data_IF_282018326304
#
_entry.id   IF_282018326304
#
_cell.length_a   1.000
_cell.length_b   1.000
_cell.length_c   1.000
_cell.angle_alpha   90.00
_cell.angle_beta   90.00
_cell.angle_gamma   90.00
#
_symmetry.space_group_name_H-M   'P 1'
#
loop_
_entity.id
_entity.type
_entity.pdbx_description
1 polymer ?
#
# COMPACT_ATOMS: atom_id res chain seq x y z
N UNK A 1 29.79 35.53 54.37
CA UNK A 1 29.44 33.90 53.23
C UNK A 1 28.57 33.57 53.78
N UNK A 2 27.68 33.19 53.18
CA UNK A 2 26.94 31.18 52.87
C UNK A 2 26.90 31.46 51.40
N UNK A 3 27.20 30.40 50.83
CA UNK A 3 27.57 30.40 49.63
C UNK A 3 26.52 30.04 48.78
N UNK A 4 26.92 31.10 47.40
CA UNK A 4 25.86 30.57 45.74
C UNK A 4 25.32 29.40 45.80
N UNK A 5 23.82 28.73 45.18
CA UNK A 5 23.56 28.13 44.57
C UNK A 5 23.65 28.59 43.24
N UNK A 6 24.62 28.48 42.40
CA UNK A 6 24.17 28.72 40.94
C UNK A 6 23.09 27.57 40.34
N UNK A 7 21.96 28.22 40.09
CA UNK A 7 21.00 27.72 39.30
C UNK A 7 21.59 27.04 38.39
N UNK A 8 21.87 25.97 37.78
CA UNK A 8 22.24 25.55 35.84
C UNK A 8 20.96 25.90 35.45
N UNK A 9 20.96 26.70 34.64
CA UNK A 9 19.95 26.68 33.60
C UNK A 9 19.94 26.13 32.98
N UNK A 10 18.90 24.90 33.29
CA UNK A 10 17.98 24.04 32.28
C UNK A 10 17.78 24.60 30.98
N UNK A 11 18.33 24.79 29.96
CA UNK A 11 18.24 24.95 28.65
C UNK A 11 16.75 24.23 28.42
N UNK A 12 15.97 24.64 28.79
CA UNK A 12 14.71 24.14 27.96
C UNK A 12 14.90 23.78 26.73
N UNK A 13 14.43 22.74 26.22
CA UNK A 13 14.32 22.30 24.90
C UNK A 13 12.89 23.23 24.65
N UNK A 14 13.05 24.41 23.71
CA UNK A 14 11.75 24.91 23.28
C UNK A 14 11.77 24.26 21.93
N UNK A 15 10.48 23.61 22.19
CA UNK A 15 9.73 22.80 21.38
C UNK A 15 9.86 23.55 20.46
N UNK A 16 10.12 23.31 19.43
CA UNK A 16 9.79 24.34 18.02
C UNK A 16 8.28 23.57 17.60
N UNK A 17 7.33 24.67 17.26
CA UNK A 17 6.00 24.39 16.80
C UNK A 17 5.85 24.08 15.65
N UNK A 18 6.74 24.82 14.87
CA UNK A 18 6.85 24.30 12.83
C UNK A 18 7.28 22.97 13.15
N UNK A 19 6.72 22.25 12.27
CA UNK A 19 7.61 21.10 11.40
C UNK A 19 8.69 21.74 10.25
N UNK A 20 9.77 20.70 10.44
CA UNK A 20 10.44 20.93 9.84
C UNK A 20 10.11 21.10 8.18
N UNK A 21 11.28 22.06 7.46
CA UNK A 21 11.44 21.28 5.56
C UNK A 21 12.62 21.08 5.52
N UNK A 22 12.73 20.38 4.51
CA UNK A 22 13.78 19.57 3.67
C UNK A 22 14.70 20.87 3.95
N UNK A 23 15.83 20.85 3.96
CA UNK A 23 17.45 21.38 3.51
C UNK A 23 17.75 20.51 2.15
N UNK A 24 18.93 21.22 1.55
CA UNK A 24 19.56 20.84 0.29
C UNK A 24 21.15 20.70 0.41
N UNK A 25 21.79 19.71 -0.40
CA UNK A 25 23.11 19.65 -0.34
C UNK A 25 23.25 19.88 -2.13
N UNK A 26 24.29 20.79 -2.46
CA UNK A 26 25.04 20.44 -3.50
C UNK A 26 25.84 18.59 -3.65
N UNK A 27 25.47 18.77 -4.76
CA UNK A 27 26.26 17.18 -4.82
C UNK A 27 26.34 17.27 -6.55
N UNK A 28 27.49 16.62 -6.72
CA UNK A 28 28.29 16.29 -8.37
C UNK A 28 27.74 14.63 -8.97
N UNK A 29 26.96 15.10 -10.11
CA UNK A 29 26.70 13.66 -10.75
C UNK A 29 27.26 13.50 -11.79
N UNK A 30 28.14 12.03 -11.92
CA UNK A 30 28.74 11.60 -13.05
C UNK A 30 27.93 10.38 -13.71
N UNK A 31 27.58 11.02 -15.21
CA UNK A 31 26.76 9.92 -15.65
C UNK A 31 27.74 8.33 -16.34
N UNK A 32 26.84 7.58 -15.50
CA UNK A 32 27.54 6.19 -15.83
C UNK A 32 27.48 5.53 -17.19
N UNK A 33 28.73 4.91 -17.67
CA UNK A 33 29.15 4.48 -18.82
C UNK A 33 28.53 4.31 -19.75
N UNK A 34 27.61 4.01 -20.97
CA UNK A 34 26.82 3.59 -21.81
C UNK A 34 25.87 4.09 -22.84
N UNK A 35 26.69 5.66 -23.46
CA UNK A 35 26.34 6.17 -24.40
C UNK A 35 27.72 6.06 -25.36
N UNK A 36 28.47 5.64 -26.36
CA UNK A 36 29.56 5.18 -27.69
C UNK A 36 30.57 6.20 -27.30
N UNK A 37 31.17 5.65 -28.22
CA UNK A 37 32.72 6.54 -28.39
C UNK A 37 32.37 7.80 -28.88
N UNK A 38 31.70 8.62 -28.79
CA UNK A 38 31.70 9.95 -29.16
C UNK A 38 31.21 10.74 -27.39
N UNK A 39 30.85 9.96 -26.41
CA UNK A 39 31.17 10.60 -25.46
C UNK A 39 32.22 10.39 -24.38
N UNK A 40 33.00 9.55 -25.04
CA UNK A 40 34.67 9.79 -24.42
C UNK A 40 35.28 10.76 -25.22
N UNK A 41 35.35 11.59 -25.96
CA UNK A 41 35.59 12.64 -26.61
C UNK A 41 35.46 14.23 -25.84
N UNK A 42 34.29 13.95 -25.36
CA UNK A 42 33.88 15.98 -24.77
C UNK A 42 33.91 15.11 -23.27
N UNK A 43 35.06 15.62 -22.48
CA UNK A 43 35.61 15.44 -21.16
C UNK A 43 33.99 15.53 -20.16
N UNK A 44 33.70 14.73 -19.60
CA UNK A 44 32.37 14.26 -18.56
C UNK A 44 32.51 15.15 -17.92
N UNK A 45 32.01 17.15 -18.22
CA UNK A 45 31.48 17.42 -17.26
C UNK A 45 30.54 17.01 -16.05
N UNK A 46 30.60 16.88 -15.15
CA UNK A 46 30.07 16.49 -14.12
C UNK A 46 28.93 17.65 -14.06
N UNK A 47 27.51 16.92 -13.44
CA UNK A 47 26.88 17.95 -13.55
C UNK A 47 26.24 18.47 -12.16
N UNK A 48 26.25 19.48 -11.64
CA UNK A 48 25.67 19.67 -10.06
C UNK A 48 24.58 19.21 -10.10
N UNK A 49 23.61 19.31 -9.17
CA UNK A 49 22.18 18.96 -8.59
C UNK A 49 22.07 19.07 -7.28
N UNK A 50 20.87 19.31 -7.12
CA UNK A 50 20.69 19.54 -5.24
C UNK A 50 20.04 18.70 -5.06
N UNK A 51 20.60 17.42 -3.45
CA UNK A 51 20.18 16.72 -3.22
C UNK A 51 19.16 16.75 -2.17
N UNK A 52 17.91 16.48 -1.69
CA UNK A 52 17.12 16.66 -0.12
C UNK A 52 17.63 16.30 1.10
N UNK A 53 17.91 17.03 2.04
CA UNK A 53 18.50 16.49 3.65
C UNK A 53 17.12 16.25 4.09
N UNK A 54 16.43 15.40 3.92
CA UNK A 54 15.15 15.23 5.08
C UNK A 54 15.63 15.61 6.47
N UNK A 55 14.73 16.35 7.13
CA UNK A 55 15.25 16.58 8.72
C UNK A 55 14.84 15.02 9.57
N UNK A 56 16.19 14.58 10.51
CA UNK A 56 15.61 13.83 11.31
C UNK A 56 13.94 14.00 12.42
N UNK A 57 13.43 13.00 12.57
CA UNK A 57 12.19 13.64 13.05
C UNK A 57 11.71 12.24 14.26
N UNK A 58 12.78 11.45 14.75
CA UNK A 58 12.22 10.47 15.80
C UNK A 58 11.66 11.56 17.37
N UNK A 59 12.07 12.65 17.42
CA UNK A 59 12.02 13.56 18.17
C UNK A 59 10.55 14.64 18.10
N UNK A 60 10.42 14.73 17.26
CA UNK A 60 9.78 15.52 16.63
C UNK A 60 8.04 15.54 16.82
N UNK A 61 7.15 16.80 18.02
CA UNK A 61 5.98 16.85 17.76
C UNK A 61 5.33 17.35 16.93
N UNK A 62 4.49 16.58 15.59
CA UNK A 62 3.71 17.39 15.11
C UNK A 62 2.69 18.30 15.67
N UNK A 63 2.36 19.83 15.19
CA UNK A 63 1.40 20.73 15.44
C UNK A 63 0.79 20.74 14.08
N UNK A 64 -0.92 20.09 14.55
CA UNK A 64 -2.06 20.10 12.96
C UNK A 64 -2.68 21.33 13.77
N UNK A 65 -3.48 22.17 12.76
CA UNK A 65 -4.70 22.72 12.84
C UNK A 65 -5.69 21.92 13.76
N UNK A 66 -6.66 22.38 14.32
CA UNK A 66 -7.34 21.79 14.89
C UNK A 66 -8.54 20.89 14.64
N UNK A 67 -8.55 21.50 13.20
CA UNK A 67 -9.46 20.57 12.41
C UNK A 67 -9.23 19.68 11.84
N UNK A 68 -7.79 19.40 11.35
CA UNK A 68 -6.78 18.94 10.56
C UNK A 68 -6.84 17.43 11.80
N UNK A 69 -6.79 17.60 13.10
CA UNK A 69 -6.23 16.95 14.20
C UNK A 69 -7.96 16.16 14.39
N UNK A 70 -8.87 16.85 14.49
CA UNK A 70 -10.26 16.43 14.72
C UNK A 70 -10.77 15.24 13.89
N UNK A 71 -10.40 15.62 12.08
CA UNK A 71 -10.79 14.79 10.83
C UNK A 71 -9.97 13.02 11.41
N UNK A 72 -8.47 13.78 11.28
CA UNK A 72 -8.24 12.60 11.81
C UNK A 72 -8.02 11.60 12.76
N UNK A 73 -8.73 11.86 13.40
CA UNK A 73 -9.08 11.26 15.27
C UNK A 73 -10.63 10.37 14.63
N UNK A 74 -11.35 10.64 13.93
CA UNK A 74 -12.61 10.77 13.07
C UNK A 74 -12.48 9.58 12.17
N UNK A 75 -11.58 10.03 11.56
CA UNK A 75 -11.53 9.04 10.05
C UNK A 75 -10.65 7.56 11.07
N UNK A 76 -10.09 7.75 12.19
CA UNK A 76 -8.92 6.59 12.88
C UNK A 76 -10.44 6.15 13.59
N UNK A 77 -10.97 6.48 14.04
CA UNK A 77 -12.44 6.01 14.97
C UNK A 77 -13.54 5.48 13.88
N UNK A 78 -13.50 6.03 12.63
CA UNK A 78 -14.17 5.22 11.35
C UNK A 78 -13.90 4.27 10.91
N UNK A 79 -12.36 3.67 10.69
CA UNK A 79 -11.71 2.75 10.51
C UNK A 79 -12.12 1.78 11.21
N UNK A 80 -11.42 1.46 12.52
CA UNK A 80 -11.50 0.88 13.81
C UNK A 80 -13.16 0.33 13.52
N UNK A 81 -14.45 1.64 13.45
CA UNK A 81 -15.68 0.63 13.36
C UNK A 81 -15.99 -0.01 12.54
N UNK A 82 -15.54 0.31 11.12
CA UNK A 82 -16.04 -0.71 10.12
C UNK A 82 -14.41 -2.17 9.88
N UNK A 83 -13.70 -2.23 10.69
CA UNK A 83 -13.03 -2.96 11.12
C UNK A 83 -13.99 -4.42 12.11
N UNK A 84 -14.55 -3.12 13.11
CA UNK A 84 -15.10 -3.83 14.43
C UNK A 84 -16.55 -4.40 13.67
N UNK A 85 -17.04 -4.11 12.52
CA UNK A 85 -18.27 -3.98 12.00
C UNK A 85 -18.14 -5.76 11.09
N UNK A 86 -16.94 -5.93 10.47
CA UNK A 86 -16.77 -7.37 9.78
C UNK A 86 -17.15 -8.53 10.73
N UNK A 87 -16.62 -8.47 12.17
CA UNK A 87 -16.94 -9.10 13.33
C UNK A 87 -16.21 -10.51 12.78
N UNK A 88 -17.50 -11.34 12.30
CA UNK A 88 -17.49 -12.70 12.08
C UNK A 88 -17.06 -13.11 10.76
N UNK A 89 -17.48 -12.44 10.17
CA UNK A 89 -17.64 -12.46 8.63
C UNK A 89 -15.58 -11.84 8.02
N UNK A 90 -14.82 -11.34 8.44
CA UNK A 90 -13.70 -11.28 8.40
C UNK A 90 -13.03 -12.64 7.20
N UNK A 91 -13.41 -13.43 7.10
CA UNK A 91 -13.01 -14.48 6.32
C UNK A 91 -13.24 -14.16 5.22
N UNK A 92 -14.43 -14.03 4.84
CA UNK A 92 -14.90 -13.82 3.50
C UNK A 92 -14.90 -12.54 2.68
N UNK A 93 -13.91 -11.22 3.41
CA UNK A 93 -13.83 -10.01 2.96
C UNK A 93 -12.26 -9.63 3.54
N UNK A 94 -11.76 -10.21 4.29
CA UNK A 94 -10.03 -9.76 4.78
C UNK A 94 -9.40 -10.03 2.97
N UNK A 95 -9.51 -11.01 2.26
CA UNK A 95 -8.92 -11.33 1.29
C UNK A 95 -8.95 -10.36 -0.11
N UNK A 96 -10.38 -10.22 -0.18
CA UNK A 96 -10.89 -9.02 -1.15
C UNK A 96 -10.83 -7.63 -0.85
N UNK A 97 -10.70 -7.58 0.14
CA UNK A 97 -10.24 -5.86 1.00
C UNK A 97 -8.78 -5.80 0.76
N UNK A 98 -8.28 -6.42 0.60
CA UNK A 98 -6.44 -6.64 0.48
C UNK A 98 -6.27 -6.01 -0.98
N UNK A 99 -6.97 -7.05 -1.72
CA UNK A 99 -6.43 -6.89 -2.86
C UNK A 99 -7.47 -5.73 -3.65
N UNK A 100 -8.09 -5.31 -3.24
CA UNK A 100 -8.70 -4.08 -3.71
C UNK A 100 -7.77 -2.78 -2.66
N UNK A 101 -7.03 -2.94 -1.71
CA UNK A 101 -6.16 -2.20 -1.39
C UNK A 101 -4.76 -2.03 -2.38
N UNK A 102 -4.34 -3.66 -2.49
CA UNK A 102 -3.19 -3.65 -3.84
C UNK A 102 -3.17 -3.19 -4.82
N UNK A 103 -4.77 -3.47 -5.79
CA UNK A 103 -5.19 -2.90 -7.22
C UNK A 103 -4.73 -1.21 -7.00
N UNK A 104 -5.64 -0.52 -6.00
CA UNK A 104 -5.51 0.84 -5.86
C UNK A 104 -4.34 1.28 -5.66
N UNK A 105 -3.64 1.12 -4.61
CA UNK A 105 -2.04 0.88 -4.73
C UNK A 105 -1.68 0.99 -5.27
N UNK A 106 -1.16 0.35 -6.33
CA UNK A 106 -0.90 0.36 -7.81
C UNK A 106 -1.33 0.73 -8.70
N UNK A 107 -2.59 1.23 -8.72
CA UNK A 107 -3.17 1.87 -9.29
C UNK A 107 -2.48 3.82 -9.64
N UNK A 108 -2.21 3.57 -8.48
CA UNK A 108 -1.35 5.55 -8.13
C UNK A 108 -0.23 5.62 -8.65
N UNK A 109 0.30 4.21 -8.94
CA UNK A 109 1.46 4.31 -9.53
C UNK A 109 1.73 4.08 -11.36
N UNK A 110 -0.12 4.74 -12.14
CA UNK A 110 -0.29 3.98 -13.24
C UNK A 110 -0.44 2.61 -13.61
N UNK A 111 0.08 1.70 -12.79
CA UNK A 111 -0.66 0.28 -12.86
C UNK A 111 -1.63 -0.20 -13.19
N UNK A 112 -2.73 -0.88 -14.08
CA UNK A 112 -4.28 -1.15 -13.81
C UNK A 112 -3.67 -2.66 -14.59
N UNK A 113 -4.87 -3.38 -13.79
CA UNK A 113 -4.94 -4.47 -14.39
C UNK A 113 -6.68 -4.99 -14.24
N UNK A 114 -7.58 -6.10 -14.60
CA UNK A 114 -8.73 -6.22 -14.32
C UNK A 114 -9.05 -7.04 -12.65
N UNK A 115 -9.32 -7.09 -11.95
CA UNK A 115 -9.58 -8.26 -11.06
C UNK A 115 -9.29 -9.79 -11.35
N UNK A 116 -10.34 -9.60 -12.57
CA UNK A 116 -10.30 -11.29 -12.91
C UNK A 116 -7.98 -11.59 -13.07
N UNK A 117 -7.76 -10.75 -13.89
CA UNK A 117 -6.30 -10.82 -14.19
C UNK A 117 -5.20 -10.95 -13.10
N UNK A 118 -5.72 -10.08 -12.00
CA UNK A 118 -4.84 -10.08 -10.59
C UNK A 118 -4.77 -11.58 -10.17
N UNK A 119 -6.48 -12.06 -9.93
CA UNK A 119 -6.95 -13.48 -9.43
C UNK A 119 -5.93 -14.14 -10.30
N UNK A 120 -5.96 -14.29 -11.88
CA UNK A 120 -5.26 -15.52 -12.48
C UNK A 120 -4.06 -15.57 -12.36
N UNK A 121 -3.06 -14.25 -12.02
CA UNK A 121 -1.77 -14.11 -11.84
C UNK A 121 -1.41 -14.76 -10.42
N UNK A 122 -2.25 -14.29 -9.27
CA UNK A 122 -1.62 -14.63 -8.37
C UNK A 122 -1.65 -16.69 -8.20
N UNK A 123 -2.36 -17.32 -9.29
CA UNK A 123 -2.73 -18.61 -9.58
C UNK A 123 -0.84 -18.96 -10.62
N UNK A 124 -0.35 -18.13 -10.87
CA UNK A 124 0.85 -18.17 -11.48
C UNK A 124 0.40 -18.41 -13.19
N UNK A 125 -0.58 -17.73 -13.64
CA UNK A 125 -1.46 -17.45 -15.11
C UNK A 125 -0.29 -16.13 -15.75
N UNK A 126 0.54 -16.19 -16.54
CA UNK A 126 1.39 -15.74 -17.19
C UNK A 126 0.31 -14.84 -18.60
N UNK A 127 0.51 -13.14 -18.25
CA UNK A 127 -0.04 -12.82 -19.32
C UNK A 127 -0.41 -10.69 -19.69
N UNK A 128 -0.48 -11.10 -18.69
CA UNK A 128 -0.18 -9.50 -18.04
C UNK A 128 0.87 -8.78 -16.90
N UNK A 129 2.24 -8.35 -17.44
CA UNK A 129 3.10 -7.78 -16.67
C UNK A 129 2.74 -6.70 -15.64
N UNK A 130 1.41 -6.04 -15.79
CA UNK A 130 0.81 -5.51 -14.39
C UNK A 130 -0.35 -5.90 -13.38
N UNK A 131 -0.91 -6.94 -14.22
CA UNK A 131 -1.27 -7.84 -13.24
C UNK A 131 -0.59 -8.85 -12.38
N UNK A 132 1.06 -9.24 -12.96
CA UNK A 132 1.79 -9.63 -11.86
C UNK A 132 2.51 -9.17 -11.08
N UNK A 133 2.69 -7.50 -11.16
CA UNK A 133 3.25 -6.88 -10.22
C UNK A 133 1.77 -6.01 -9.32
N UNK A 134 0.64 -6.26 -9.76
CA UNK A 134 -0.28 -5.90 -8.60
C UNK A 134 -0.45 -7.16 -7.79
N UNK A 135 -0.29 -8.61 -8.54
CA UNK A 135 -0.64 -9.37 -7.41
C UNK A 135 1.25 -9.56 -6.70
N UNK A 136 2.07 -9.16 -6.51
CA UNK A 136 3.13 -8.90 -5.72
C UNK A 136 2.97 -7.91 -4.71
N UNK A 137 2.49 -6.88 -5.37
CA UNK A 137 1.61 -5.84 -4.30
C UNK A 137 0.67 -6.78 -3.13
N UNK A 138 0.13 -7.45 -3.26
CA UNK A 138 -0.69 -8.24 -2.76
C UNK A 138 -0.44 -9.14 -1.40
N UNK A 139 0.90 -9.85 -2.12
CA UNK A 139 1.64 -10.33 -1.38
C UNK A 139 2.86 -9.49 -0.48
N UNK A 140 3.16 -8.57 -0.79
CA UNK A 140 3.73 -7.46 0.04
C UNK A 140 2.78 -6.56 1.15
N UNK A 141 1.80 -6.65 0.83
CA UNK A 141 0.43 -6.06 1.75
C UNK A 141 0.76 -7.25 2.66
N UNK A 142 0.42 -8.31 2.61
CA UNK A 142 -0.32 -9.16 3.83
C UNK A 142 1.17 -9.52 4.01
N UNK A 143 2.32 -9.10 3.56
CA UNK A 143 3.51 -9.36 4.19
C UNK A 143 3.62 -8.37 5.75
N UNK A 144 3.45 -7.30 4.76
CA UNK A 144 3.08 -5.98 6.01
C UNK A 144 2.50 -6.14 7.08
N UNK A 145 1.19 -6.98 6.86
CA UNK A 145 0.30 -7.39 7.95
C UNK A 145 0.66 -8.47 8.83
N UNK A 146 1.45 -9.34 8.42
CA UNK A 146 2.16 -10.26 9.04
C UNK A 146 3.13 -9.41 10.16
N UNK A 147 3.89 -8.45 9.44
CA UNK A 147 4.85 -8.18 10.57
C UNK A 147 4.10 -6.87 11.10
N UNK A 148 3.15 -6.05 11.93
CA UNK A 148 3.10 -5.58 11.73
C UNK A 148 3.07 -5.27 13.56
N UNK A 149 3.24 -6.14 13.58
CA UNK A 149 3.92 -6.27 15.36
C UNK A 149 5.05 -5.41 15.79
N UNK A 150 6.19 -5.25 14.70
CA UNK A 150 6.86 -4.40 14.87
C UNK A 150 7.23 -3.45 13.59
N UNK A 151 7.80 -2.62 13.81
CA UNK A 151 7.67 -1.31 12.43
C UNK A 151 8.96 -0.85 12.83
N UNK A 152 9.55 -1.63 11.98
CA UNK A 152 11.39 -1.92 12.03
C UNK A 152 12.06 -1.61 10.77
N UNK A 153 13.54 -1.02 10.64
CA UNK A 153 13.72 -1.27 9.17
C UNK A 153 13.91 -2.28 8.16
N UNK A 154 14.36 -3.18 8.57
CA UNK A 154 14.28 -5.29 8.69
C UNK A 154 12.70 -5.10 8.67
N UNK A 155 11.97 -4.93 8.76
CA UNK A 155 10.14 -5.11 8.44
C UNK A 155 10.00 -4.62 7.50
N UNK A 156 10.31 -3.09 7.13
CA UNK A 156 9.95 -2.07 6.11
C UNK A 156 10.88 -3.05 4.86
N UNK A 157 11.93 -3.24 4.58
CA UNK A 157 12.73 -4.11 3.51
C UNK A 157 12.25 -5.17 3.60
N UNK A 158 11.51 -6.27 4.33
CA UNK A 158 11.01 -7.40 4.60
C UNK A 158 10.03 -7.04 3.00
N UNK A 159 8.72 -6.10 3.41
CA UNK A 159 8.01 -5.24 2.54
C UNK A 159 8.12 -5.38 1.64
N UNK A 160 9.65 -4.59 0.73
CA UNK A 160 9.82 -4.08 -0.05
C UNK A 160 10.53 -5.30 -0.99
N UNK A 161 11.31 -6.69 -0.40
CA UNK A 161 12.06 -7.71 -0.67
C UNK A 161 10.66 -8.64 -1.20
N UNK A 162 9.57 -8.81 -1.10
CA UNK A 162 8.52 -9.29 -1.25
C UNK A 162 7.65 -9.08 -2.57
N UNK A 163 7.28 -7.12 -2.06
CA UNK A 163 7.18 -6.26 -3.78
C UNK A 163 8.00 -6.68 -4.75
N UNK A 164 9.28 -6.60 -4.96
CA UNK A 164 10.08 -6.78 -5.76
C UNK A 164 11.12 -8.19 -5.77
N UNK A 165 10.63 -9.61 -5.43
CA UNK A 165 11.08 -10.74 -5.60
C UNK A 165 11.21 -11.12 -6.61
N UNK A 166 10.28 -10.83 -7.91
CA UNK A 166 10.31 -11.40 -9.15
C UNK A 166 10.97 -9.79 -10.64
N UNK A 167 11.38 -9.12 -9.58
CA UNK A 167 12.64 -7.86 -10.71
C UNK A 167 13.51 -7.78 -10.81
N UNK A 168 13.98 -8.21 -11.85
CA UNK A 168 15.65 -8.64 -11.56
C UNK A 168 16.54 -7.52 -12.15
N UNK A 169 15.44 -6.44 -12.35
CA UNK A 169 16.89 -5.17 -12.84
C UNK A 169 16.72 -4.21 -11.15
N UNK A 170 16.16 -4.84 -10.05
CA UNK A 170 16.04 -4.08 -8.61
C UNK A 170 16.78 -5.23 -8.05
N UNK A 171 17.41 -4.34 -6.48
CA UNK A 171 18.39 -5.08 -5.33
C UNK A 171 16.64 -5.56 -4.63
N UNK A 172 15.97 -6.59 -4.26
CA UNK A 172 14.38 -6.54 -3.48
C UNK A 172 15.48 -6.21 -1.94
N UNK A 173 14.45 -5.91 -1.20
CA UNK A 173 14.84 -5.00 0.15
C UNK A 173 16.29 -4.47 0.39
N UNK A 174 17.12 -4.38 -0.28
CA UNK A 174 18.11 -3.27 -0.10
C UNK A 174 18.40 -1.96 -0.45
N UNK A 175 18.69 -0.82 0.05
CA UNK A 175 18.60 0.35 0.14
C UNK A 175 19.22 1.08 -1.47
N UNK A 176 18.88 1.74 -1.96
CA UNK A 176 19.94 1.92 -3.05
C UNK A 176 21.13 2.56 -3.14
N UNK A 177 22.08 2.23 -3.79
CA UNK A 177 23.45 2.53 -3.91
C UNK A 177 24.00 3.93 -4.68
N UNK A 178 23.24 4.60 -5.29
CA UNK A 178 22.98 5.46 -6.32
C UNK A 178 21.69 6.41 -6.11
N UNK A 179 22.17 7.64 -6.86
CA UNK A 179 21.16 8.83 -6.43
C UNK A 179 19.97 8.62 -7.67
N UNK A 180 18.87 8.42 -6.94
CA UNK A 180 16.98 8.77 -7.26
C UNK A 180 16.85 9.89 -8.24
N UNK A 181 15.51 9.92 -8.55
CA UNK A 181 15.03 11.01 -8.96
C UNK A 181 13.27 11.21 -9.42
N UNK A 182 12.56 11.73 -8.92
CA UNK A 182 11.21 11.74 -9.30
C UNK A 182 11.11 12.68 -10.36
N UNK A 183 10.16 12.54 -11.62
CA UNK A 183 9.69 13.36 -12.68
C UNK A 183 10.09 13.07 -14.23
N UNK A 184 10.02 13.79 -14.97
CA UNK A 184 9.58 13.26 -16.50
C UNK A 184 10.51 13.36 -17.10
N UNK A 185 12.25 13.63 -16.70
CA UNK A 185 12.92 13.06 -17.38
C UNK A 185 13.90 11.90 -16.31
N UNK A 186 14.18 11.10 -17.27
CA UNK A 186 15.38 9.67 -16.91
C UNK A 186 16.45 9.55 -16.81
N UNK A 187 17.24 10.06 -17.21
CA UNK A 187 18.55 10.49 -17.68
C UNK A 187 19.68 11.44 -17.00
N UNK A 188 18.80 12.49 -16.16
CA UNK A 188 19.35 13.22 -14.96
C UNK A 188 18.77 13.67 -13.95
N UNK A 189 19.41 14.12 -12.63
CA UNK A 189 18.68 14.35 -11.95
C UNK A 189 18.20 16.01 -11.95
N UNK A 190 18.74 16.65 -12.61
CA UNK A 190 18.37 17.52 -13.51
C UNK A 190 17.16 18.38 -13.90
N UNK A 191 16.55 18.82 -13.51
CA UNK A 191 15.04 19.20 -13.77
C UNK A 191 14.07 18.08 -13.23
N UNK A 192 14.62 17.25 -12.71
CA UNK A 192 13.70 16.60 -11.97
C UNK A 192 12.42 17.00 -10.93
N UNK A 193 11.24 16.36 -10.51
CA UNK A 193 9.99 17.53 -9.67
C UNK A 193 11.03 17.18 -8.46
N UNK A 194 11.50 15.88 -8.09
CA UNK A 194 12.36 16.06 -6.89
C UNK A 194 13.43 15.01 -7.01
N UNK A 195 14.30 15.40 -5.96
CA UNK A 195 15.42 14.44 -5.65
C UNK A 195 15.23 14.01 -4.45
N UNK A 196 15.32 13.12 -3.95
CA UNK A 196 15.42 12.21 -2.87
C UNK A 196 17.11 12.29 -2.07
N UNK A 197 16.99 12.12 -0.70
CA UNK A 197 18.46 12.40 -0.54
C UNK A 197 19.51 11.26 -0.95
N UNK A 198 20.49 12.02 -0.67
CA UNK A 198 21.71 11.27 -1.18
C UNK A 198 21.75 9.37 -0.28
N UNK A 199 22.53 8.63 -1.31
CA UNK A 199 21.65 7.44 -0.89
C UNK A 199 22.57 7.19 0.88
N UNK A 200 23.68 7.83 0.84
CA UNK A 200 24.82 7.79 2.22
C UNK A 200 23.69 8.35 3.77
N UNK A 201 22.63 8.69 3.37
CA UNK A 201 21.70 9.08 4.25
C UNK A 201 20.79 8.07 5.14
N UNK A 202 19.97 7.31 3.92
CA UNK A 202 18.87 6.67 4.09
C UNK A 202 19.08 5.65 4.97
N UNK A 203 19.87 4.61 5.18
CA UNK A 203 20.08 4.01 6.51
C UNK A 203 19.85 4.89 7.62
N UNK A 204 20.57 5.90 8.05
CA UNK A 204 20.28 6.63 9.37
C UNK A 204 18.97 7.50 9.10
N UNK A 205 18.21 7.95 8.02
CA UNK A 205 17.36 8.29 8.22
C UNK A 205 15.52 7.43 7.88
N UNK A 206 15.71 5.93 7.91
CA UNK A 206 14.91 4.93 8.18
C UNK A 206 14.90 4.39 9.10
N UNK A 207 16.51 4.23 10.31
CA UNK A 207 16.11 4.76 11.54
C UNK A 207 15.62 4.95 12.35
N UNK A 208 15.25 6.37 11.86
CA UNK A 208 14.83 7.85 12.71
C UNK A 208 13.47 8.15 12.27
N UNK A 209 13.16 7.13 10.94
CA UNK A 209 11.32 6.92 10.59
C UNK A 209 10.91 5.63 11.70
N UNK A 210 11.63 4.56 11.64
CA UNK A 210 10.78 3.73 12.62
C UNK A 210 11.08 4.35 14.10
N UNK A 211 11.99 4.68 14.14
CA UNK A 211 11.88 5.73 15.73
C UNK A 211 10.65 6.28 15.93
N UNK A 212 10.65 7.14 15.41
CA UNK A 212 9.04 7.92 15.10
C UNK A 212 8.01 7.50 14.71
N UNK A 213 8.16 6.14 13.89
CA UNK A 213 6.60 5.11 13.94
C UNK A 213 6.26 4.46 14.89
N UNK A 214 7.22 3.88 15.76
CA UNK A 214 7.05 3.13 17.32
C UNK A 214 6.60 4.47 18.43
N UNK A 215 6.25 5.52 18.48
CA UNK A 215 6.07 6.44 18.96
C UNK A 215 4.72 6.24 19.60
N UNK A 216 3.63 6.16 20.82
CA UNK A 216 2.67 6.17 21.35
C UNK A 216 1.87 7.47 21.59
N UNK A 217 2.65 8.01 21.93
CA UNK A 217 2.69 9.81 22.41
C UNK A 217 2.13 10.93 20.85
N UNK A 218 1.97 10.05 19.64
CA UNK A 218 1.31 10.84 18.60
C UNK A 218 0.15 10.23 18.21
N UNK A 219 -0.80 10.67 17.95
CA UNK A 219 -2.34 10.75 17.56
C UNK A 219 -1.81 9.42 16.15
N UNK A 220 -2.97 8.09 15.91
CA UNK A 220 -2.48 7.29 15.05
C UNK A 220 -2.87 7.60 13.75
N UNK A 221 -3.76 8.27 13.27
CA UNK A 221 -4.27 8.70 11.57
C UNK A 221 -2.51 9.47 11.68
N UNK A 222 -2.28 10.31 11.98
CA UNK A 222 -1.40 11.42 12.18
C UNK A 222 0.09 10.89 12.29
N UNK A 223 0.51 9.61 12.76
CA UNK A 223 1.38 8.71 12.77
C UNK A 223 2.05 7.86 11.37
N UNK A 224 0.57 7.47 11.09
CA UNK A 224 0.70 7.19 9.73
C UNK A 224 0.73 7.97 8.37
N UNK A 225 0.11 9.06 8.69
CA UNK A 225 0.36 10.18 7.58
C UNK A 225 1.57 10.30 7.46
N UNK A 226 2.22 11.01 8.51
CA UNK A 226 3.69 11.46 8.51
C UNK A 226 4.51 10.52 8.28
N UNK A 227 4.51 9.20 8.87
CA UNK A 227 5.68 8.21 8.77
C UNK A 227 5.53 8.23 7.49
N UNK A 228 4.27 7.52 6.46
CA UNK A 228 4.11 7.77 4.93
C UNK A 228 4.88 8.58 4.22
N UNK A 229 4.47 10.13 4.39
CA UNK A 229 4.98 10.99 3.89
C UNK A 229 6.76 11.49 3.94
N UNK A 230 7.12 10.91 5.22
CA UNK A 230 8.91 10.91 5.29
C UNK A 230 9.60 9.50 4.85
N UNK A 231 8.63 8.40 4.60
CA UNK A 231 9.45 7.32 3.73
C UNK A 231 9.01 7.71 2.61
N UNK A 232 8.25 8.03 1.75
CA UNK A 232 8.24 8.77 -0.18
C UNK A 232 9.31 9.90 0.01
N UNK A 233 9.61 10.57 1.16
CA UNK A 233 10.40 11.69 1.06
C UNK A 233 11.70 11.21 0.93
N UNK A 234 12.41 10.23 2.02
CA UNK A 234 13.64 9.28 2.43
C UNK A 234 13.90 8.63 0.56
N UNK A 235 12.83 8.01 0.41
CA UNK A 235 12.95 6.89 -1.05
C UNK A 235 14.07 6.40 -1.08
N UNK A 236 14.08 4.98 -0.21
CA UNK A 236 15.43 4.28 0.30
C UNK A 236 15.46 3.38 -1.12
N UNK A 237 14.56 3.20 -1.93
CA UNK A 237 14.93 1.89 -2.61
C UNK A 237 14.95 2.36 -4.19
N UNK A 238 15.43 1.69 -5.05
CA UNK A 238 15.36 2.02 -6.71
C UNK A 238 13.81 2.12 -7.58
N UNK A 239 13.41 1.09 -6.73
CA UNK A 239 11.56 0.94 -7.24
C UNK A 239 10.85 0.77 -6.23
N UNK A 240 9.54 0.64 -6.63
CA UNK A 240 8.61 0.23 -5.49
C UNK A 240 8.33 0.91 -4.15
N UNK A 241 8.87 2.75 -4.31
CA UNK A 241 9.38 2.85 -3.39
C UNK A 241 7.39 3.41 -2.55
N UNK A 242 6.67 4.23 -3.41
CA UNK A 242 5.28 4.41 -3.54
C UNK A 242 4.15 2.92 -2.89
N UNK A 243 4.27 1.74 -3.41
CA UNK A 243 3.67 0.39 -3.22
C UNK A 243 4.56 0.47 -1.68
N UNK A 244 5.73 0.37 -1.24
CA UNK A 244 6.34 -0.15 -0.19
C UNK A 244 5.48 1.01 1.08
N UNK A 245 5.88 2.66 0.54
CA UNK A 245 5.34 3.00 1.47
C UNK A 245 3.32 3.04 2.14
N UNK A 246 3.10 2.50 0.66
CA UNK A 246 1.58 2.38 1.38
C UNK A 246 1.27 0.83 2.11
N UNK A 247 2.02 -0.10 2.12
CA UNK A 247 2.25 -1.34 2.47
C UNK A 247 2.34 -1.21 3.91
N UNK A 248 3.61 0.22 4.64
CA UNK A 248 4.20 0.48 5.35
C UNK A 248 2.70 1.33 6.27
N UNK A 249 2.10 1.94 5.85
CA UNK A 249 0.61 2.54 6.19
C UNK A 249 -0.11 1.47 6.74
N UNK A 250 -0.17 0.70 6.18
CA UNK A 250 -1.37 -0.60 6.25
C UNK A 250 -1.01 -1.32 7.52
N UNK A 251 0.37 -1.32 7.68
CA UNK A 251 1.93 -1.78 8.87
C UNK A 251 1.45 -1.47 9.69
N UNK A 252 1.26 -0.01 9.74
CA UNK A 252 1.16 0.90 10.64
C UNK A 252 -0.30 1.15 11.32
N UNK A 253 -1.40 1.12 10.44
CA UNK A 253 -2.64 1.19 10.62
C UNK A 253 -3.04 -0.38 11.80
N UNK A 254 -2.62 -1.46 11.49
CA UNK A 254 -2.38 -2.71 12.55
C UNK A 254 -1.84 -2.49 13.88
N UNK A 255 -0.67 -1.81 13.57
CA UNK A 255 0.72 -2.12 14.58
C UNK A 255 -0.16 -0.72 15.94
N UNK A 256 -0.87 -0.23 15.40
CA UNK A 256 -1.64 1.06 16.31
C UNK A 256 -3.13 0.63 16.52
N UNK A 257 -3.81 -0.59 16.47
CA UNK A 257 -5.01 -1.14 16.28
C UNK A 257 -5.78 -0.68 16.28
N UNK A 258 -5.71 0.47 15.36
CA UNK A 258 -6.61 1.00 14.47
C UNK A 258 -7.55 -0.29 13.82
N UNK A 259 -6.79 -0.80 12.35
CA UNK A 259 -7.69 -1.73 11.99
C UNK A 259 -6.86 -3.32 12.22
N UNK A 260 -7.68 -4.19 13.10
CA UNK A 260 -7.31 -5.54 13.81
C UNK A 260 -7.50 -6.71 13.11
N UNK A 261 -8.64 -6.83 12.08
CA UNK A 261 -9.38 -7.88 11.18
C UNK A 261 -9.07 -7.39 9.74
N UNK A 262 -8.92 -6.56 9.32
CA UNK A 262 -8.91 -6.29 7.70
C UNK A 262 -8.16 -5.60 7.27
N UNK A 263 -7.51 -4.71 5.91
CA UNK A 263 -6.35 -4.05 5.49
C UNK A 263 -7.71 -3.08 4.66
N UNK A 264 -7.68 -2.01 5.28
CA UNK A 264 -8.97 -1.51 4.28
C UNK A 264 -8.47 -0.43 3.38
N UNK A 265 -9.06 -0.51 2.76
CA UNK A 265 -8.48 0.04 0.81
C UNK A 265 -8.24 1.81 1.22
N UNK A 266 -7.54 2.14 2.26
CA UNK A 266 -7.07 3.53 2.36
C UNK A 266 -6.70 3.83 0.76
N UNK A 267 -5.52 3.11 0.68
CA UNK A 267 -4.97 3.81 -0.86
C UNK A 267 -6.07 4.12 -2.43
N UNK A 268 -7.54 2.96 -2.23
CA UNK A 268 -8.59 3.67 -2.84
C UNK A 268 -9.15 4.96 -2.87
N UNK A 269 -9.19 5.27 -1.79
CA UNK A 269 -9.38 6.91 -1.00
C UNK A 269 -8.74 8.02 -1.35
N UNK A 270 -7.00 7.23 -1.30
CA UNK A 270 -5.62 8.38 -2.04
C UNK A 270 -6.25 8.83 -3.29
N UNK A 271 -6.40 7.13 -4.22
CA UNK A 271 -6.83 7.20 -5.58
C UNK A 271 -7.64 8.37 -6.62
N UNK A 272 -8.73 8.60 -5.52
CA UNK A 272 -10.07 9.56 -5.50
C UNK A 272 -9.31 11.07 -6.31
N UNK A 273 -7.96 11.09 -5.67
CA UNK A 273 -7.36 12.42 -5.91
C UNK A 273 -5.74 12.62 -5.86
N UNK A 274 -5.44 12.15 -6.86
CA UNK A 274 -3.88 11.96 -7.09
C UNK A 274 -3.31 12.60 -7.10
N UNK A 275 -3.57 13.75 -7.36
CA UNK A 275 -2.73 15.02 -7.67
C UNK A 275 -2.57 16.06 -6.44
N UNK A 276 -3.75 15.82 -5.34
CA UNK A 276 -3.59 16.07 -4.05
C UNK A 276 -3.06 15.32 -3.55
N UNK A 277 -2.91 13.91 -3.61
CA UNK A 277 -2.09 13.68 -2.58
C UNK A 277 -0.36 13.81 -3.03
N UNK A 278 -0.18 14.06 -4.26
CA UNK A 278 1.17 14.79 -4.04
C UNK A 278 1.70 15.54 -4.21
N UNK A 279 0.37 16.56 -4.16
CA UNK A 279 0.68 18.39 -4.15
C UNK A 279 0.90 18.12 -2.15
N UNK A 280 0.12 17.21 -1.57
CA UNK A 280 0.19 17.11 -0.03
C UNK A 280 1.75 16.37 0.61
N UNK A 281 2.10 15.90 -0.42
CA UNK A 281 3.66 15.30 -0.30
C UNK A 281 5.15 16.51 -0.38
N UNK A 282 4.21 17.49 -1.35
CA UNK A 282 5.05 18.64 -1.36
C UNK A 282 5.17 19.58 -0.58
N UNK A 283 3.88 19.83 -0.31
CA UNK A 283 3.71 20.38 1.61
C UNK A 283 4.37 20.00 2.67
N UNK A 284 4.66 18.68 2.60
CA UNK A 284 5.46 18.01 4.23
C UNK A 284 6.20 18.54 3.75
N UNK A 285 7.21 18.30 2.48
CA UNK A 285 8.62 18.80 2.39
C UNK A 285 9.13 20.16 1.96
N UNK A 286 7.85 21.00 2.43
CA UNK A 286 7.69 22.31 2.57
C UNK A 286 7.71 22.46 3.83
N UNK A 287 7.49 21.54 5.49
CA UNK A 287 7.46 21.93 6.12
C UNK A 287 6.09 21.53 7.26
N UNK A 288 5.30 21.61 5.87
CA UNK A 288 3.95 21.70 6.62
C UNK A 288 3.18 20.33 6.32
N UNK A 289 3.07 19.72 7.50
CA UNK A 289 2.07 18.29 7.77
C UNK A 289 0.48 18.50 7.72
N UNK A 290 0.19 19.20 7.48
CA UNK A 290 -1.24 19.04 7.57
C UNK A 290 -1.95 18.72 6.30
N UNK A 291 -1.67 19.38 5.07
CA UNK A 291 -2.32 19.03 3.58
C UNK A 291 -2.06 16.96 3.82
N UNK A 292 -0.92 16.52 3.87
CA UNK A 292 -0.91 15.09 4.30
C UNK A 292 -1.94 13.80 4.97
N UNK A 293 -1.62 14.30 6.31
CA UNK A 293 -2.91 14.16 7.41
C UNK A 293 -4.40 14.67 7.17
N UNK A 294 -4.60 15.47 6.15
CA UNK A 294 -5.94 15.77 5.74
C UNK A 294 -6.10 15.14 4.86
N UNK A 295 -5.26 14.82 4.06
CA UNK A 295 -5.24 13.90 2.67
C UNK A 295 -5.59 12.32 3.46
N UNK A 296 -4.87 11.76 4.19
CA UNK A 296 -5.20 10.26 5.06
C UNK A 296 -6.24 10.40 5.71
N UNK A 297 -7.11 11.68 6.13
CA UNK A 297 -8.37 11.26 6.73
C UNK A 297 -9.40 10.99 5.98
N UNK A 298 -9.14 12.02 4.46
CA UNK A 298 -10.65 12.18 3.36
C UNK A 298 -10.40 10.91 3.21
N UNK A 299 -9.14 10.17 2.66
CA UNK A 299 -9.47 9.03 1.99
C UNK A 299 -9.24 7.79 2.85
N UNK A 300 -9.15 7.77 4.30
CA UNK A 300 -10.08 6.78 5.38
C UNK A 300 -11.47 6.64 5.21
N UNK A 301 -12.26 8.10 5.05
CA UNK A 301 -13.73 8.16 4.98
C UNK A 301 -14.37 7.60 3.39
N UNK A 302 -13.35 7.81 2.59
CA UNK A 302 -13.42 7.14 1.18
C UNK A 302 -13.39 5.29 0.98
N UNK A 303 -12.46 5.48 1.65
CA UNK A 303 -12.04 3.89 2.03
C UNK A 303 -13.09 3.47 2.22
N UNK A 304 -13.62 3.51 3.67
CA UNK A 304 -14.64 2.81 4.53
C UNK A 304 -15.77 2.96 3.21
N UNK A 305 -16.27 4.27 2.87
CA UNK A 305 -17.72 4.28 2.04
C UNK A 305 -17.36 3.53 1.06
N UNK A 306 -16.69 3.34 0.20
CA UNK A 306 -16.70 2.60 -1.09
C UNK A 306 -16.69 0.71 -0.54
N UNK A 307 -15.82 0.35 0.47
CA UNK A 307 -15.81 -0.65 0.99
C UNK A 307 -17.07 -1.36 1.72
N UNK A 308 -17.80 -0.34 2.23
CA UNK A 308 -19.27 -0.61 2.59
C UNK A 308 -20.32 -1.37 1.75
N UNK A 309 -19.85 -0.32 0.53
CA UNK A 309 -20.62 -0.81 -1.13
C UNK A 309 -20.23 -2.58 -1.23
N UNK A 310 -18.75 -2.02 -1.69
CA UNK A 310 -18.53 -3.55 -1.63
C UNK A 310 -19.22 -4.89 -1.09
N UNK A 311 -19.07 -4.73 0.29
CA UNK A 311 -19.28 -5.90 0.75
C UNK A 311 -20.87 -5.99 0.99
N UNK A 312 -21.31 -4.69 0.75
CA UNK A 312 -23.06 -4.92 0.38
C UNK A 312 -23.16 -5.63 -0.83
N UNK A 313 -22.25 -5.82 -1.75
CA UNK A 313 -22.62 -6.32 -3.77
C UNK A 313 -22.52 -7.57 -3.35
N UNK A 314 -21.65 -7.70 -2.70
CA UNK A 314 -20.99 -8.88 -2.46
C UNK A 314 -21.81 -10.13 -2.10
N UNK A 315 -22.02 -9.32 -0.73
CA UNK A 315 -23.43 -9.90 0.26
C UNK A 315 -24.90 -10.48 -0.51
N UNK A 316 -25.14 -9.31 -1.35
CA UNK A 316 -26.08 -9.95 -2.26
C UNK A 316 -25.85 -10.47 -3.14
N UNK A 317 -24.83 -10.87 -4.29
CA UNK A 317 -24.24 -11.42 -4.91
C UNK A 317 -24.30 -13.36 -4.23
N UNK A 318 -24.16 -13.09 -3.11
CA UNK A 318 -23.30 -14.62 -2.45
C UNK A 318 -24.88 -14.97 -1.53
N UNK A 319 -25.83 -14.28 -1.86
CA UNK A 319 -27.10 -14.53 -1.07
C UNK A 319 -27.85 -15.14 -2.11
N UNK A 320 -27.89 -14.71 -3.39
CA UNK A 320 -28.31 -15.09 -4.33
C UNK A 320 -28.22 -16.91 -5.05
N UNK A 321 -26.88 -16.90 -4.63
CA UNK A 321 -26.44 -18.35 -4.78
C UNK A 321 -27.27 -19.30 -3.97
N UNK A 322 -27.93 -19.04 -3.34
CA UNK A 322 -28.42 -20.05 -2.47
C UNK A 322 -29.56 -20.55 -2.99
N UNK A 323 -30.53 -19.54 -3.81
CA UNK A 323 -31.54 -20.19 -4.33
C UNK A 323 -31.35 -20.69 -6.03
N UNK A 324 -30.03 -20.11 -6.50
CA UNK A 324 -29.33 -21.09 -7.21
C UNK A 324 -28.65 -22.63 -6.99
N UNK A 325 -28.32 -22.93 -6.58
CA UNK A 325 -27.31 -23.79 -6.11
C UNK A 325 -28.16 -24.88 -5.45
N UNK A 326 -28.97 -26.08 -6.43
CA UNK A 326 -29.49 -27.28 -6.08
C UNK A 326 -28.40 -28.54 -5.57
N UNK A 327 -28.34 -28.45 -4.44
CA UNK A 327 -27.34 -29.65 -4.12
C UNK A 327 -27.48 -30.31 -2.45
N UNK A 328 -27.23 -31.37 -2.42
CA UNK A 328 -27.53 -31.76 -1.02
C UNK A 328 -27.10 -30.81 0.28
N UNK A 329 -27.44 -31.04 1.68
CA UNK A 329 -27.36 -30.15 2.46
C UNK A 329 -25.92 -30.49 3.06
N UNK A 330 -25.35 -31.69 3.08
CA UNK A 330 -24.07 -31.91 3.24
C UNK A 330 -23.09 -31.37 2.25
N UNK A 331 -23.53 -31.04 0.89
CA UNK A 331 -22.33 -30.94 -0.42
C UNK A 331 -21.53 -29.84 0.49
N UNK A 332 -20.07 -30.36 -0.31
CA UNK A 332 -19.26 -29.32 -0.28
C UNK A 332 -19.16 -28.10 -1.34
N UNK A 333 -20.07 -28.16 -2.09
CA UNK A 333 -20.43 -27.13 -3.14
C UNK A 333 -21.17 -25.62 -2.48
N UNK A 334 -22.15 -26.20 -0.91
CA UNK A 334 -22.18 -24.96 0.22
C UNK A 334 -20.83 -24.03 0.58
N UNK A 335 -19.83 -24.73 0.89
CA UNK A 335 -18.75 -23.63 0.98
C UNK A 335 -17.99 -23.31 0.29
N UNK A 336 -18.32 -23.94 -1.49
CA UNK A 336 -17.53 -23.19 -2.30
C UNK A 336 -18.10 -21.83 -2.64
N UNK A 337 -19.21 -21.86 -2.14
CA UNK A 337 -19.87 -20.24 -2.76
C UNK A 337 -19.19 -19.54 -1.63
N UNK A 338 -18.88 -19.48 -0.14
CA UNK A 338 -18.10 -18.54 0.79
C UNK A 338 -16.32 -18.61 0.31
N UNK A 339 -16.09 -19.65 -0.66
CA UNK A 339 -14.93 -19.21 -0.82
C UNK A 339 -14.69 -18.18 -2.09
N UNK A 340 -15.88 -18.68 -3.33
CA UNK A 340 -15.52 -17.84 -4.17
C UNK A 340 -16.15 -16.28 -4.03
N UNK A 341 -16.76 -16.34 -3.23
CA UNK A 341 -17.16 -14.90 -2.54
C UNK A 341 -16.10 -13.92 -2.12
N UNK A 342 -15.35 -14.62 -1.18
CA UNK A 342 -13.49 -14.12 -1.41
C UNK A 342 -12.26 -14.53 -2.04
N UNK A 343 -12.45 -15.27 -2.98
CA UNK A 343 -11.41 -15.71 -3.81
C UNK A 343 -12.07 -15.91 -5.19
N UNK A 344 -12.80 -15.03 -6.25
CA UNK A 344 -13.74 -15.35 -7.26
C UNK A 344 -13.23 -15.76 -8.26
N UNK A 345 -11.59 -16.30 -8.41
CA UNK A 345 -11.09 -17.39 -9.21
C UNK A 345 -9.99 -18.05 -8.50
N UNK A 346 -10.37 -19.69 -9.03
CA UNK A 346 -9.62 -20.45 -8.48
C UNK A 346 -9.46 -21.40 -9.17
N UNK A 347 -7.95 -22.21 -9.49
CA UNK A 347 -7.70 -23.69 -9.45
C UNK A 347 -8.24 -24.72 -8.87
N UNK A 348 -8.29 -26.02 -9.71
CA UNK A 348 -8.86 -27.32 -8.44
C UNK A 348 -8.25 -27.37 -7.23
N UNK A 349 -6.76 -27.39 -7.54
CA UNK A 349 -6.11 -27.39 -6.50
C UNK A 349 -5.96 -26.20 -5.48
N UNK A 350 -6.10 -25.01 -5.37
CA UNK A 350 -6.61 -24.30 -4.74
C UNK A 350 -8.04 -24.27 -3.70
N UNK A 351 -9.09 -24.84 -4.89
CA UNK A 351 -10.36 -24.80 -4.27
C UNK A 351 -10.36 -26.41 -3.39
N UNK A 352 -10.00 -26.98 -3.56
CA UNK A 352 -9.21 -28.22 -2.97
C UNK A 352 -8.55 -28.44 -1.57
N UNK A 353 -7.33 -27.49 -1.66
CA UNK A 353 -6.92 -26.84 -0.52
C UNK A 353 -7.97 -26.61 0.52
N UNK A 354 -8.37 -25.42 0.28
CA UNK A 354 -9.65 -24.48 0.75
C UNK A 354 -10.82 -25.19 1.17
N UNK A 355 -11.20 -26.32 0.96
CA UNK A 355 -12.07 -27.37 1.60
C UNK A 355 -11.60 -28.26 1.97
N UNK A 356 -10.05 -28.54 2.18
CA UNK A 356 -9.16 -29.64 3.13
C UNK A 356 -9.82 -31.27 2.88
N UNK A 357 -9.93 -31.15 0.84
CA UNK A 357 -10.24 -32.25 0.32
C UNK A 357 -8.88 -32.81 -0.75
N UNK A 358 -9.19 -34.38 -1.21
CA UNK A 358 -8.33 -34.46 -2.80
C UNK A 358 -9.01 -33.92 -3.72
N UNK A 359 -7.95 -33.50 -4.05
CA UNK A 359 -8.64 -32.83 -5.51
C UNK A 359 -9.18 -33.82 -6.33
N UNK A 360 -9.41 -34.85 -7.11
CA UNK A 360 -10.30 -35.53 -7.81
C UNK A 360 -11.99 -35.29 -7.15
N UNK A 361 -11.55 -34.87 -5.58
CA UNK A 361 -13.21 -34.59 -5.13
C UNK A 361 -14.13 -33.45 -5.24
N UNK A 362 -12.88 -32.05 -5.38
CA UNK A 362 -13.62 -31.11 -6.11
C UNK A 362 -13.66 -30.68 -7.19
N UNK A 363 -14.20 -31.99 -8.30
CA UNK A 363 -14.76 -31.50 -9.69
C UNK A 363 -16.26 -31.67 -9.27
N UNK A 364 -16.93 -32.18 -8.77
CA UNK A 364 -18.28 -32.40 -8.85
C UNK A 364 -18.94 -31.32 -8.00
N UNK A 365 -18.33 -30.84 -6.57
CA UNK A 365 -19.05 -29.65 -6.32
C UNK A 365 -18.83 -28.43 -7.52
N UNK A 366 -17.76 -28.29 -8.14
CA UNK A 366 -17.36 -27.38 -9.44
C UNK A 366 -17.93 -27.23 -9.84
N UNK A 367 -18.81 -28.39 -10.16
CA UNK A 367 -19.47 -28.70 -11.99
C UNK A 367 -20.68 -28.66 -11.17
N UNK A 368 -21.30 -28.57 -10.19
CA UNK A 368 -22.60 -28.29 -9.42
C UNK A 368 -22.47 -26.79 -9.58
N UNK A 369 -21.85 -25.80 -9.36
CA UNK A 369 -21.65 -24.44 -9.18
C UNK A 369 -21.37 -23.72 -11.31
N UNK A 370 -21.09 -24.94 -11.78
CA UNK A 370 -21.17 -24.53 -13.27
C UNK A 370 -22.20 -24.49 -13.76
N UNK A 371 -23.14 -25.85 -12.85
CA UNK A 371 -24.23 -25.98 -13.77
C UNK A 371 -25.24 -24.87 -13.67
N UNK A 372 -25.61 -24.41 -12.35
CA UNK A 372 -26.15 -23.30 -11.70
C UNK A 372 -25.95 -22.32 -12.27
N UNK A 373 -24.70 -21.72 -13.56
CA UNK A 373 -23.92 -20.71 -13.33
C UNK A 373 -23.44 -19.40 -13.09
N UNK A 374 -23.35 -20.18 -11.07
CA UNK A 374 -22.83 -19.84 -10.20
C UNK A 374 -21.12 -19.14 -10.83
N UNK A 375 -20.37 -20.38 -11.32
CA UNK A 375 -18.86 -20.11 -11.80
C UNK A 375 -19.21 -20.43 -12.88
N UNK A 376 -18.08 -20.09 -14.09
CA UNK A 376 -17.32 -20.18 -15.14
C UNK A 376 -16.28 -21.20 -14.97
N UNK A 377 -16.35 -22.75 -16.01
CA UNK A 377 -14.84 -23.26 -16.34
C UNK A 377 -14.16 -22.53 -17.28
N UNK A 378 -13.18 -21.99 -17.54
CA UNK A 378 -12.46 -21.40 -19.08
C UNK A 378 -10.46 -21.90 -18.70
N UNK A 379 -10.44 -23.09 -19.52
CA UNK A 379 -9.02 -23.33 -19.62
C UNK A 379 -8.25 -21.50 -19.84
N UNK A 380 -7.09 -21.31 -18.56
CA UNK A 380 -6.09 -20.37 -18.72
C UNK A 380 -4.82 -21.29 -18.64
N UNK A 381 -3.75 -20.46 -20.30
CA UNK A 381 -2.88 -21.22 -20.61
C UNK A 381 -2.92 -23.12 -20.54
N UNK A 382 -1.74 -22.99 -19.90
CA UNK A 382 -1.21 -24.67 -20.22
C UNK A 382 -1.45 -24.61 -18.23
N UNK A 383 -2.13 -24.22 -17.72
CA UNK A 383 -2.26 -24.18 -15.75
C UNK A 383 -3.61 -25.59 -15.90
N UNK A 384 -4.15 -25.29 -17.01
CA UNK A 384 -5.80 -25.83 -16.72
C UNK A 384 -6.53 -25.13 -16.39
N UNK A 385 -7.93 -25.62 -16.17
CA UNK A 385 -9.09 -24.95 -15.87
C UNK A 385 -9.16 -24.10 -15.01
N UNK A 386 -9.34 -22.83 -14.58
CA UNK A 386 -10.13 -21.93 -13.78
C UNK A 386 -11.48 -21.74 -13.99
N UNK A 387 -11.87 -21.91 -12.27
CA UNK A 387 -12.92 -21.72 -12.21
C UNK A 387 -13.02 -20.09 -11.77
N UNK A 388 -14.08 -19.47 -12.46
CA UNK A 388 -14.46 -17.97 -11.85
C UNK A 388 -15.74 -17.23 -11.92
N UNK A 389 -15.98 -16.11 -10.41
CA UNK A 389 -17.55 -15.62 -10.66
C UNK A 389 -17.65 -14.92 -11.09
N UNK A 390 -18.03 -14.36 -12.25
CA UNK A 390 -18.11 -13.18 -13.10
C UNK A 390 -18.74 -12.55 -11.84
N UNK A 391 -20.00 -12.20 -11.35
CA UNK A 391 -20.55 -11.54 -10.17
C UNK A 391 -19.74 -10.97 -9.54
N UNK A 392 -18.82 -11.71 -9.11
CA UNK A 392 -18.13 -10.96 -8.11
C UNK A 392 -16.93 -10.50 -8.51
N UNK A 393 -16.41 -10.47 -9.69
CA UNK A 393 -15.43 -10.01 -10.74
C UNK A 393 -15.82 -8.75 -10.94
N UNK A 394 -17.15 -8.38 -11.41
CA UNK A 394 -17.33 -7.30 -11.74
C UNK A 394 -18.30 -5.85 -10.16
N UNK A 395 -18.51 -7.01 -9.14
CA UNK A 395 -18.26 -6.41 -7.96
C UNK A 395 -16.68 -5.36 -7.70
N UNK A 396 -16.19 -6.33 -7.66
CA UNK A 396 -14.57 -5.84 -7.69
C UNK A 396 -14.13 -4.51 -8.63
N UNK A 397 -14.66 -4.99 -10.16
CA UNK A 397 -14.27 -4.00 -11.08
C UNK A 397 -14.94 -2.40 -10.94
N UNK A 398 -16.17 -2.75 -10.19
CA UNK A 398 -16.71 -1.60 -10.17
C UNK A 398 -16.53 -0.61 -8.77
N UNK A 399 -15.76 -1.23 -7.58
CA UNK A 399 -15.57 -0.97 -6.21
C UNK A 399 -14.41 -0.25 -7.19
N UNK A 400 -13.61 -0.41 -7.93
CA UNK A 400 -12.30 -0.42 -8.42
C UNK A 400 -12.49 1.55 -9.21
N UNK A 401 -13.41 1.29 -10.41
CA UNK A 401 -13.92 1.94 -11.24
C UNK A 401 -14.25 3.05 -10.15
N UNK A 402 -14.97 2.98 -8.74
CA UNK A 402 -15.81 4.09 -7.86
C UNK A 402 -14.21 4.89 -7.85
N UNK A 403 -13.29 3.71 -6.64
CA UNK A 403 -11.93 4.74 -6.34
C UNK A 403 -11.11 5.26 -7.20
N UNK A 404 -11.48 5.21 -8.48
CA UNK A 404 -10.65 6.25 -9.44
C UNK A 404 -11.65 7.55 -10.00
N UNK A 405 -12.89 7.64 -9.59
CA UNK A 405 -13.93 8.96 -9.57
C UNK A 405 -13.35 10.32 -8.60
N UNK A 406 -12.81 10.99 -8.96
CA UNK A 406 -12.96 12.46 -8.22
C UNK A 406 -14.70 12.43 -8.31
N UNK A 407 -14.77 12.62 -6.84
CA UNK A 407 -15.77 13.28 -6.40
C UNK A 407 -15.32 14.91 -6.27
N UNK A 408 -16.87 16.04 -6.86
CA UNK A 408 -16.35 17.09 -6.53
C UNK A 408 -17.07 16.87 -5.78
N UNK A 409 -16.56 17.54 -4.13
CA UNK A 409 -16.75 17.50 -2.71
C UNK A 409 -17.57 19.49 -3.05
#
# INVERSE_FOLDING_TARGET
>A
MPPDHAAAGESGDQLDPSWPAIDHERREWVPAAAMGVRAARAGRASVAYDASVPPMIASRHPVLLPEVAADADEAAAELARFDAELGSRVAGFAPVLLRSEAASSSQIENLTASARAIFSAELGAKGSRNAELIAANTRSLQAALDLAEQITPASIAAMHRVLMESQPRHTPGEYRREQNWIGTRGDSPVGAEFVPPHHERVAALIDDLAEFAARWDVPSLTSVAITHAQFETIHPYTDGNGRTGRALAQSLLRYRGVTRNVAVPVSAGLLADVDGYHSALTAYRAGDPNPIVRAFASAAFRAVSNSRELVSNIDAVRGSWNDRLTARRDSSAWRLLDIFASRPVLDSATAAGALGIAQPNVYPPLKALVDAGIVRSKAEHKLGPFWRSEEILDALDAFAARAGRRQRV
#
